data_IF_599358050623
#
_entry.id   IF_599358050623
#
_cell.length_a   1.000
_cell.length_b   1.000
_cell.length_c   1.000
_cell.angle_alpha   90.00
_cell.angle_beta   90.00
_cell.angle_gamma   90.00
#
_symmetry.space_group_name_H-M   'P 1'
#
loop_
_entity.id
_entity.type
_entity.pdbx_description
1 polymer ?
#
# COMPACT_ATOMS: atom_id res chain seq x y z
N UNK A 1 -12.53 -9.30 6.06
CA UNK A 1 -11.96 -9.04 4.83
C UNK A 1 -12.60 -9.82 3.99
N UNK A 2 -13.19 -11.19 4.32
CA UNK A 2 -13.49 -11.87 3.18
C UNK A 2 -14.52 -11.49 2.07
N UNK A 3 -15.37 -10.36 2.53
CA UNK A 3 -17.10 -9.69 1.92
C UNK A 3 -16.25 -8.39 1.24
N UNK A 4 -15.49 -7.64 1.93
CA UNK A 4 -14.84 -6.86 1.26
C UNK A 4 -14.58 -6.91 -0.23
N UNK A 5 -14.81 -5.88 -0.99
CA UNK A 5 -14.90 -6.50 -2.78
C UNK A 5 -13.18 -5.37 -2.77
N UNK A 6 -12.88 -4.46 -1.97
CA UNK A 6 -11.68 -3.75 -2.18
C UNK A 6 -10.88 -3.71 -0.83
N UNK A 7 -10.02 -3.51 -0.96
CA UNK A 7 -8.99 -3.31 0.33
C UNK A 7 -7.91 -2.11 0.30
N UNK A 8 -7.93 -1.34 1.06
CA UNK A 8 -6.31 -0.59 1.37
C UNK A 8 -5.65 -1.52 2.21
N UNK A 9 -4.04 -1.41 1.26
CA UNK A 9 -3.46 -2.21 1.62
C UNK A 9 -1.79 -1.35 2.00
N UNK A 10 -0.83 -1.48 2.64
CA UNK A 10 0.11 -1.03 3.14
C UNK A 10 1.12 -1.69 3.61
N UNK A 11 2.68 -1.71 3.68
CA UNK A 11 3.66 -2.40 3.98
C UNK A 11 4.50 -1.65 4.84
N UNK A 12 5.30 -2.40 5.92
CA UNK A 12 6.46 -1.58 6.65
C UNK A 12 7.45 -2.66 6.59
N UNK A 13 8.24 -2.44 6.44
CA UNK A 13 9.53 -3.33 5.83
C UNK A 13 10.82 -2.69 6.68
N UNK A 14 12.30 -3.35 7.01
CA UNK A 14 13.43 -3.08 7.76
C UNK A 14 14.03 -2.51 7.01
N UNK A 15 13.54 -2.20 5.55
CA UNK A 15 15.05 -1.77 4.42
C UNK A 15 16.00 -0.58 4.91
N UNK A 16 15.53 -0.17 5.90
CA UNK A 16 16.65 0.70 6.60
C UNK A 16 17.62 -0.06 7.78
N UNK A 17 17.81 -0.92 7.97
CA UNK A 17 18.47 -1.73 9.34
C UNK A 17 18.83 -2.82 8.45
N UNK A 18 18.45 -3.34 7.37
CA UNK A 18 19.05 -4.86 6.51
C UNK A 18 20.03 -4.70 5.19
N UNK A 19 20.34 -4.93 4.73
CA UNK A 19 20.99 -4.85 3.38
C UNK A 19 19.89 -5.54 2.44
N UNK A 20 19.09 -7.34 3.24
CA UNK A 20 18.20 -8.23 2.34
C UNK A 20 17.09 -7.55 3.30
N UNK A 21 16.38 -6.36 2.74
CA UNK A 21 14.93 -5.65 3.34
C UNK A 21 13.43 -6.94 3.22
N UNK A 22 12.80 -7.10 4.52
CA UNK A 22 12.02 -7.82 4.48
C UNK A 22 10.56 -7.24 5.05
N UNK A 23 9.17 -7.91 4.65
CA UNK A 23 8.05 -7.31 4.96
C UNK A 23 8.10 -7.03 6.76
N UNK A 24 8.22 -6.37 7.58
CA UNK A 24 7.76 -6.75 8.94
C UNK A 24 6.78 -6.57 9.30
N UNK A 25 5.63 -5.70 9.14
CA UNK A 25 4.05 -5.80 8.87
C UNK A 25 3.44 -5.14 7.55
N UNK A 26 2.37 -6.02 7.75
CA UNK A 26 1.11 -5.61 7.07
C UNK A 26 -0.20 -5.24 7.23
N UNK A 27 -0.12 -3.86 7.01
CA UNK A 27 -1.34 -3.14 7.32
C UNK A 27 -2.76 -2.86 6.68
N UNK A 28 -3.94 -3.02 6.86
CA UNK A 28 -5.08 -2.56 5.63
C UNK A 28 -6.67 -2.02 6.22
N UNK A 29 -7.07 -2.05 5.44
CA UNK A 29 -8.74 -1.44 5.78
C UNK A 29 -9.36 -1.87 5.01
N UNK A 30 -10.82 -1.77 5.46
CA UNK A 30 -11.75 -1.86 4.73
C UNK A 30 -12.65 -0.39 4.80
N UNK A 31 -13.67 -0.49 4.37
CA UNK A 31 -15.00 0.13 4.93
C UNK A 31 -15.13 0.16 6.11
N UNK A 32 -15.11 -1.04 6.88
CA UNK A 32 -15.78 -1.31 8.34
C UNK A 32 -14.44 -1.54 9.33
N UNK A 33 -13.49 -2.54 8.87
CA UNK A 33 -12.85 -2.89 9.90
C UNK A 33 -11.32 -1.92 9.19
N UNK A 34 -10.17 -1.99 10.26
CA UNK A 34 -8.92 -1.82 9.91
C UNK A 34 -7.73 -3.13 10.65
N UNK A 35 -6.89 -3.35 10.47
CA UNK A 35 -6.46 -4.89 10.43
C UNK A 35 -4.89 -4.40 10.34
N UNK A 36 -3.71 -5.14 11.55
CA UNK A 36 -2.47 -5.56 11.35
C UNK A 36 -2.71 -6.67 11.64
N UNK A 37 -1.19 -7.36 10.47
CA UNK A 37 -0.94 -8.54 10.44
C UNK A 37 0.37 -8.59 10.50
N UNK A 38 1.20 -9.55 11.92
CA UNK A 38 2.77 -9.80 11.66
C UNK A 38 3.58 -10.84 11.21
N UNK A 39 4.28 -10.70 9.77
CA UNK A 39 4.57 -12.02 9.18
C UNK A 39 5.66 -12.52 9.69
N UNK A 40 6.43 -11.98 10.76
CA UNK A 40 7.52 -12.10 11.69
C UNK A 40 6.94 -13.02 12.90
N UNK A 41 5.58 -13.28 13.01
CA UNK A 41 4.77 -14.08 14.06
C UNK A 41 4.60 -15.95 13.61
N UNK A 42 5.33 -15.84 12.64
CA UNK A 42 5.85 -17.59 12.28
C UNK A 42 4.16 -17.92 12.06
N UNK A 43 3.27 -17.10 11.48
CA UNK A 43 1.97 -17.39 11.09
C UNK A 43 1.78 -18.14 9.70
N UNK A 44 0.80 -19.00 8.90
CA UNK A 44 0.84 -19.14 7.77
C UNK A 44 -0.29 -17.94 6.84
N UNK A 45 0.11 -17.24 6.01
CA UNK A 45 -0.43 -16.35 5.47
C UNK A 45 -0.85 -16.77 3.76
N UNK A 46 -0.82 -18.28 3.92
CA UNK A 46 -1.24 -18.36 2.37
C UNK A 46 -3.07 -18.57 2.17
N UNK A 47 -3.79 -18.37 3.20
CA UNK A 47 -5.30 -18.01 2.97
C UNK A 47 -5.76 -16.29 3.22
N UNK A 48 -4.43 -15.65 3.86
CA UNK A 48 -4.41 -13.73 3.85
C UNK A 48 -4.61 -13.80 2.17
N UNK A 49 -3.38 -13.77 1.30
CA UNK A 49 -3.37 -13.68 0.21
C UNK A 49 -4.45 -14.31 -0.95
N UNK A 50 -4.70 -15.58 -0.30
CA UNK A 50 -5.55 -16.34 -1.64
C UNK A 50 -7.08 -15.22 -1.48
N UNK A 51 -7.11 -14.69 -0.05
CA UNK A 51 -8.26 -13.40 0.00
C UNK A 51 -8.33 -12.23 -0.92
N UNK A 52 -6.94 -12.01 -0.58
CA UNK A 52 -6.65 -10.53 -1.21
C UNK A 52 -6.17 -10.84 -2.98
N UNK A 53 -5.90 -11.67 -3.45
CA UNK A 53 -5.46 -11.81 -4.68
C UNK A 53 -6.45 -11.93 -5.93
N UNK A 54 -7.65 -11.69 -5.62
CA UNK A 54 -8.99 -11.26 -6.40
C UNK A 54 -9.53 -9.80 -5.90
N UNK A 55 -8.89 -9.21 -5.23
CA UNK A 55 -9.82 -7.78 -4.67
C UNK A 55 -9.33 -6.26 -5.65
N UNK A 56 -9.86 -5.81 -5.71
CA UNK A 56 -9.13 -4.43 -6.30
C UNK A 56 -8.21 -3.87 -4.56
N UNK A 57 -7.43 -3.81 -4.69
CA UNK A 57 -6.06 -3.27 -4.06
C UNK A 57 -6.12 -1.39 -4.28
N UNK A 58 -6.41 -1.01 -2.73
CA UNK A 58 -5.63 0.50 -3.03
C UNK A 58 -4.92 0.69 -2.15
N UNK A 59 -3.67 1.28 -2.66
CA UNK A 59 -2.13 1.73 -1.80
C UNK A 59 -1.65 2.88 -2.73
N UNK A 60 -0.52 3.51 -1.83
CA UNK A 60 -0.12 5.01 -2.15
C UNK A 60 1.22 3.98 -2.31
N UNK A 61 1.83 4.05 -3.40
CA UNK A 61 2.91 4.70 -4.44
C UNK A 61 3.27 2.65 -4.41
N UNK A 62 1.93 2.07 -4.99
CA UNK A 62 1.49 0.45 -4.71
C UNK A 62 3.24 -0.08 -5.66
N UNK A 63 3.77 -0.23 -6.07
CA UNK A 63 5.37 -0.30 -6.92
C UNK A 63 6.21 -1.26 -5.76
N UNK A 64 6.23 0.08 -4.39
CA UNK A 64 7.06 -0.71 -3.82
C UNK A 64 6.95 -1.73 -2.95
N UNK A 65 5.44 -1.82 -1.95
CA UNK A 65 4.70 -2.61 -1.16
C UNK A 65 4.30 -4.07 -2.22
N UNK A 66 4.17 -4.29 -3.37
CA UNK A 66 4.00 -5.39 -4.49
C UNK A 66 5.61 -5.54 -5.01
N UNK A 67 6.13 -5.43 -4.61
CA UNK A 67 7.89 -5.88 -4.85
C UNK A 67 8.20 -6.64 -3.45
N UNK A 68 7.91 -6.11 -2.44
CA UNK A 68 8.13 -6.35 -1.31
C UNK A 68 7.24 -7.83 -0.95
N UNK A 69 5.87 -8.07 -1.10
CA UNK A 69 5.25 -8.88 -0.89
C UNK A 69 5.09 -9.81 -2.25
N UNK A 70 5.84 -9.41 -3.35
CA UNK A 70 6.16 -10.65 -4.00
C UNK A 70 7.33 -11.32 -3.29
N UNK A 71 8.43 -10.35 -3.37
CA UNK A 71 9.81 -11.32 -3.17
C UNK A 71 9.67 -12.27 -1.28
N UNK A 72 8.80 -11.87 -0.17
CA UNK A 72 8.51 -12.80 0.43
C UNK A 72 7.70 -13.93 0.90
N UNK A 73 6.60 -13.64 -0.35
CA UNK A 73 5.31 -14.75 -0.18
C UNK A 73 4.90 -14.89 -1.62
N UNK A 74 5.59 -14.45 -2.59
CA UNK A 74 5.29 -14.65 -4.04
C UNK A 74 4.03 -14.24 -4.28
N UNK A 75 3.93 -13.05 -3.47
CA UNK A 75 2.22 -12.80 -3.99
C UNK A 75 2.14 -11.91 -5.11
N UNK A 76 0.81 -12.23 -5.65
CA UNK A 76 0.71 -11.87 -7.17
C UNK A 76 -1.21 -10.93 -7.33
N UNK A 77 -1.21 -9.40 -7.06
CA UNK A 77 -2.51 -9.46 -7.32
C UNK A 77 -3.07 -9.75 -8.99
N UNK A 78 -4.10 -10.21 -8.94
CA UNK A 78 -5.17 -10.40 -9.79
C UNK A 78 -6.15 -8.82 -10.11
N UNK A 79 -6.76 -8.93 -8.97
CA UNK A 79 -7.41 -7.53 -8.58
C UNK A 79 -7.26 -6.50 -9.77
N UNK A 80 -7.91 -5.56 -9.71
CA UNK A 80 -7.52 -4.06 -9.88
C UNK A 80 -6.36 -3.43 -9.02
N UNK A 81 -5.56 -2.43 -9.01
CA UNK A 81 -5.05 -1.69 -8.21
C UNK A 81 -5.28 -0.39 -8.33
N UNK A 82 -5.58 0.19 -7.74
CA UNK A 82 -6.02 1.67 -7.57
C UNK A 82 -4.39 2.38 -6.74
N UNK A 83 -3.80 3.04 -7.30
CA UNK A 83 -2.82 4.02 -6.93
C UNK A 83 -2.57 5.44 -6.36
N UNK A 84 -3.03 5.62 -5.39
CA UNK A 84 -3.18 7.23 -5.18
C UNK A 84 -1.91 7.92 -5.01
N UNK A 85 -0.93 7.84 -5.05
CA UNK A 85 -0.14 8.73 -5.37
C UNK A 85 -0.03 9.01 -7.14
N UNK A 86 0.02 7.95 -8.13
CA UNK A 86 -0.62 7.75 -9.62
C UNK A 86 -1.60 8.90 -9.75
N UNK A 87 -2.34 9.00 -9.04
CA UNK A 87 -3.73 9.13 -9.23
C UNK A 87 -3.79 10.98 -9.48
N UNK A 88 -2.61 11.27 -8.12
CA UNK A 88 -2.09 12.58 -7.51
C UNK A 88 -1.66 12.91 -8.82
N UNK A 89 -0.91 12.34 -9.44
CA UNK A 89 0.78 12.73 -10.48
C UNK A 89 -0.33 13.45 -11.73
N UNK A 90 -1.68 12.19 -11.86
CA UNK A 90 -2.62 12.68 -13.30
C UNK A 90 -3.69 13.65 -12.69
N UNK A 91 -3.70 13.71 -11.71
CA UNK A 91 -4.36 14.97 -11.43
C UNK A 91 -3.85 16.78 -11.71
N UNK A 92 -2.49 16.48 -11.97
CA UNK A 92 -1.48 17.25 -11.64
C UNK A 92 -1.12 18.01 -10.13
N UNK A 93 -1.12 17.41 -9.07
CA UNK A 93 -0.86 18.01 -8.15
C UNK A 93 0.46 18.04 -7.64
N UNK A 94 1.14 19.07 -7.35
CA UNK A 94 2.42 19.28 -6.86
C UNK A 94 3.05 18.52 -5.71
N UNK A 95 2.12 18.16 -4.68
CA UNK A 95 2.19 17.32 -3.31
C UNK A 95 1.47 16.29 -3.49
N UNK A 96 2.17 15.18 -3.58
CA UNK A 96 1.96 13.91 -4.03
C UNK A 96 1.77 12.87 -2.75
N UNK A 97 2.64 13.20 -1.90
CA UNK A 97 2.50 12.38 -0.36
C UNK A 97 1.71 12.48 0.13
N UNK A 98 1.22 11.16 0.99
CA UNK A 98 -0.05 10.43 1.35
C UNK A 98 -0.79 11.49 2.45
N UNK A 99 0.18 12.07 3.33
CA UNK A 99 0.30 13.13 4.25
C UNK A 99 -0.34 14.54 3.67
N UNK A 100 0.16 14.78 2.99
CA UNK A 100 -0.34 15.78 2.09
C UNK A 100 -1.45 15.94 1.35
N UNK A 101 -2.30 14.57 1.10
CA UNK A 101 -3.42 14.50 0.51
C UNK A 101 -4.27 14.06 1.19
N UNK A 102 -3.99 13.69 2.43
CA UNK A 102 -4.79 13.42 3.82
C UNK A 102 -5.60 14.68 4.24
N UNK A 103 -4.12 15.94 4.15
CA UNK A 103 -4.69 16.55 4.95
C UNK A 103 -5.65 17.91 3.73
N UNK A 104 -5.25 17.97 2.57
CA UNK A 104 -5.68 18.53 1.60
C UNK A 104 -6.96 18.53 1.18
N UNK A 105 -7.72 17.24 0.96
CA UNK A 105 -8.81 16.21 0.98
C UNK A 105 -9.60 16.13 1.78
N UNK A 106 -8.90 15.56 3.32
CA UNK A 106 -9.71 14.54 3.58
C UNK A 106 -9.97 15.76 5.57
N UNK A 107 -8.79 16.99 5.26
CA UNK A 107 -8.73 17.54 6.61
C UNK A 107 -8.04 16.76 7.58
N UNK A 108 -7.19 15.81 7.28
CA UNK A 108 -6.78 14.85 8.18
C UNK A 108 -5.25 15.37 8.11
N UNK A 109 -4.61 15.09 9.41
CA UNK A 109 -2.94 15.80 9.55
C UNK A 109 -2.73 14.62 10.33
N UNK A 110 -2.08 13.90 9.59
CA UNK A 110 -1.26 12.44 9.50
C UNK A 110 0.74 12.64 10.13
N UNK A 111 0.94 11.96 11.09
CA UNK A 111 2.74 12.27 10.92
C UNK A 111 3.13 11.09 10.70
N UNK A 112 4.50 11.75 10.01
CA UNK A 112 5.31 11.31 9.31
C UNK A 112 6.78 10.35 10.10
N UNK A 113 6.49 10.66 11.63
CA UNK A 113 7.48 10.12 12.15
C UNK A 113 8.21 9.20 12.26
N UNK A 114 6.99 7.74 12.19
CA UNK A 114 8.00 6.46 12.20
C UNK A 114 7.99 5.87 11.02
N UNK A 115 8.30 6.43 9.98
CA UNK A 115 8.36 6.16 8.78
C UNK A 115 9.68 4.90 8.72
N UNK A 116 11.23 5.78 9.52
CA UNK A 116 12.02 5.13 9.69
C UNK A 116 12.59 4.29 11.13
N UNK A 117 11.63 4.00 11.34
CA UNK A 117 11.19 3.29 12.57
C UNK A 117 11.94 1.65 12.32
N UNK A 118 12.44 1.16 13.39
CA UNK A 118 12.83 -0.41 13.07
C UNK A 118 12.05 -1.41 13.27
N UNK A 119 10.67 -1.30 12.17
CA UNK A 119 9.68 -2.17 11.94
C UNK A 119 10.02 -3.98 12.46
N UNK A 120 11.03 -4.46 12.70
CA UNK A 120 11.66 -5.51 12.98
C UNK A 120 12.01 -5.80 14.42
N UNK A 121 11.93 -5.17 15.17
CA UNK A 121 11.22 -5.12 16.30
C UNK A 121 10.17 -5.23 17.03
N UNK A 122 10.13 -6.37 18.22
CA UNK A 122 9.41 -6.49 18.89
C UNK A 122 9.24 -6.09 20.57
N UNK A 123 7.97 -6.28 21.60
CA UNK A 123 6.97 -6.08 20.56
C UNK A 123 6.81 -4.30 20.15
N UNK A 124 6.17 -4.33 19.17
CA UNK A 124 5.34 -2.83 18.54
C UNK A 124 5.07 -2.23 19.83
N UNK A 125 5.25 -0.20 19.47
CA UNK A 125 4.88 0.17 20.64
C UNK A 125 2.94 0.53 19.92
N UNK A 126 2.26 1.39 20.99
CA UNK A 126 0.67 1.52 20.69
C UNK A 126 1.23 2.67 19.50
N UNK A 127 2.50 3.56 19.36
CA UNK A 127 2.39 4.77 18.67
C UNK A 127 2.66 4.12 17.14
N UNK A 128 3.37 3.20 16.92
CA UNK A 128 3.91 2.09 15.75
C UNK A 128 2.69 1.41 15.36
N UNK A 129 1.82 1.33 16.23
CA UNK A 129 0.27 0.15 15.58
C UNK A 129 -0.50 1.52 14.97
N UNK A 130 -0.60 2.91 15.96
CA UNK A 130 -1.50 3.75 15.50
C UNK A 130 -0.40 4.11 14.10
N UNK A 131 0.55 4.99 14.03
CA UNK A 131 1.04 4.93 12.58
C UNK A 131 0.69 4.01 11.16
N UNK A 132 0.59 2.74 11.36
CA UNK A 132 0.84 1.53 10.48
C UNK A 132 -1.12 1.36 10.37
N UNK A 133 -1.68 2.13 11.16
CA UNK A 133 -3.48 2.10 11.07
C UNK A 133 -3.03 3.51 10.36
N UNK A 134 -3.46 4.54 10.24
CA UNK A 134 -3.48 5.71 9.92
C UNK A 134 -2.56 5.78 8.50
N UNK A 135 -1.89 4.69 8.22
CA UNK A 135 -1.15 4.83 6.41
C UNK A 135 -2.62 4.25 5.71
N UNK A 136 -3.22 3.44 6.47
CA UNK A 136 -4.30 2.69 5.20
C UNK A 136 -5.99 3.27 6.11
N UNK A 137 -6.04 3.65 6.60
CA UNK A 137 -7.39 3.98 7.18
C UNK A 137 -8.06 4.87 6.47
N UNK A 138 -7.59 5.85 5.99
CA UNK A 138 -8.22 7.01 4.82
C UNK A 138 -8.00 6.70 3.21
N UNK A 139 -7.62 5.70 2.94
CA UNK A 139 -6.55 5.60 1.82
C UNK A 139 -8.20 5.03 0.68
N UNK A 140 -9.22 4.05 1.59
CA UNK A 140 -10.36 4.08 0.46
C UNK A 140 -11.13 5.28 0.22
N UNK A 141 -11.28 6.37 1.29
CA UNK A 141 -12.01 7.42 0.89
C UNK A 141 -11.00 8.27 -0.11
N UNK A 142 -9.75 8.61 0.12
CA UNK A 142 -8.91 9.33 -0.64
C UNK A 142 -9.34 8.80 -2.02
N UNK A 143 -8.80 7.67 -2.16
CA UNK A 143 -9.10 7.04 -3.20
C UNK A 143 -10.65 6.93 -4.44
N UNK A 144 -11.70 7.28 -3.39
CA UNK A 144 -12.87 7.53 -4.50
C UNK A 144 -12.79 8.74 -4.70
N UNK A 145 -12.09 10.18 -3.72
CA UNK A 145 -12.33 11.63 -4.29
C UNK A 145 -11.33 11.83 -5.42
N UNK A 146 -10.24 11.16 -5.27
CA UNK A 146 -9.20 10.90 -6.50
C UNK A 146 -9.60 10.27 -8.11
N UNK A 147 -10.49 9.13 -7.82
CA UNK A 147 -11.20 8.64 -8.67
C UNK A 147 -12.25 9.86 -9.27
N UNK A 148 -12.92 10.44 -8.74
CA UNK A 148 -14.28 11.74 -9.22
C UNK A 148 -13.32 12.34 -9.91
N UNK A 149 -11.58 13.18 -9.09
CA UNK A 149 -11.30 14.17 -10.21
C UNK A 149 -10.83 13.62 -11.42
N UNK A 150 -10.35 12.45 -11.64
CA UNK A 150 -9.37 11.49 -12.88
C UNK A 150 -10.95 11.63 -13.75
N UNK A 151 -11.67 11.26 -13.19
CA UNK A 151 -13.04 11.29 -14.29
C UNK A 151 -13.56 12.53 -14.65
N UNK A 152 -13.63 13.34 -14.11
CA UNK A 152 -13.74 14.80 -14.49
C UNK A 152 -12.66 15.47 -15.60
N UNK A 153 -11.31 15.15 -15.18
CA UNK A 153 -10.47 15.16 -16.51
C UNK A 153 -10.26 14.43 -17.26
N UNK A 154 -11.36 13.03 -17.72
CA UNK A 154 -11.16 12.28 -18.58
C UNK A 154 -9.66 11.45 -18.29
N UNK A 155 -9.14 11.18 -17.09
CA UNK A 155 -7.85 10.97 -16.89
C UNK A 155 -8.02 9.40 -16.07
N UNK A 156 -9.30 8.44 -15.67
CA UNK A 156 -9.57 7.66 -15.50
C UNK A 156 -8.66 5.77 -16.45
N UNK A 157 -8.81 6.18 -17.36
CA UNK A 157 -7.99 5.09 -17.92
C UNK A 157 -6.68 5.10 -17.95
N UNK A 158 -5.94 6.56 -18.20
CA UNK A 158 -4.64 6.77 -17.82
C UNK A 158 -3.86 6.15 -16.60
N UNK A 159 -4.66 6.25 -15.70
CA UNK A 159 -4.54 5.98 -14.17
C UNK A 159 -4.37 4.40 -14.25
N UNK A 160 -5.39 3.99 -14.80
CA UNK A 160 -5.73 2.21 -15.19
C UNK A 160 -4.31 1.74 -15.63
N UNK A 161 -4.05 2.29 -16.82
CA UNK A 161 -2.68 2.01 -17.28
C UNK A 161 -1.60 1.91 -16.39
N UNK A 162 -1.31 3.27 -15.95
CA UNK A 162 -0.21 3.42 -15.08
C UNK A 162 -0.05 3.02 -14.03
N UNK A 163 -1.19 1.98 -13.23
CA UNK A 163 -1.06 1.14 -12.55
C UNK A 163 -0.81 -0.33 -12.61
N UNK A 164 -1.69 -1.03 -13.86
CA UNK A 164 -0.96 -2.20 -14.64
C UNK A 164 0.12 -1.77 -14.57
N UNK A 165 0.88 -0.99 -15.23
CA UNK A 165 2.57 -0.55 -15.88
C UNK A 165 3.66 -1.03 -14.80
N UNK A 166 2.64 -0.07 -13.42
CA UNK A 166 3.61 -0.35 -11.92
C UNK A 166 3.59 -1.63 -11.67
N UNK A 167 2.35 -2.50 -11.62
CA UNK A 167 2.29 -3.76 -11.36
C UNK A 167 3.16 -4.82 -11.93
N UNK A 168 3.11 -4.39 -13.27
CA UNK A 168 4.45 -5.17 -14.05
C UNK A 168 5.29 -5.32 -14.24
N UNK A 169 5.92 -4.04 -14.12
CA UNK A 169 7.25 -3.62 -13.32
C UNK A 169 7.87 -4.21 -11.95
N UNK A 170 6.76 -3.90 -10.60
CA UNK A 170 6.91 -4.83 -9.71
C UNK A 170 7.37 -6.14 -9.42
N UNK A 171 6.13 -7.17 -10.23
CA UNK A 171 6.39 -8.36 -10.60
C UNK A 171 7.74 -8.79 -11.14
N UNK A 172 8.08 -7.77 -11.84
CA UNK A 172 9.69 -8.69 -12.75
C UNK A 172 10.49 -9.21 -12.04
N UNK A 173 11.25 -10.21 -12.14
CA UNK A 173 12.23 -10.66 -11.41
C UNK A 173 13.34 -10.04 -11.36
N UNK A 174 14.16 -9.23 -10.11
CA UNK A 174 14.64 -8.99 -9.81
C UNK A 174 16.24 -9.35 -10.81
N UNK A 175 16.82 -8.44 -11.96
CA UNK A 175 18.07 -8.56 -12.77
C UNK A 175 18.95 -8.95 -11.54
N UNK A 176 19.29 -10.15 -11.42
CA UNK A 176 20.55 -10.38 -10.22
C UNK A 176 21.83 -10.12 -11.33
N UNK A 177 22.46 -8.93 -11.03
CA UNK A 177 23.69 -8.56 -11.95
C UNK A 177 24.62 -9.12 -11.04
N UNK A 178 25.50 -10.04 -12.08
CA UNK A 178 26.27 -11.19 -11.49
C UNK A 178 27.34 -10.32 -12.28
N UNK A 179 28.01 -9.38 -10.78
CA UNK A 179 29.51 -9.20 -11.56
C UNK A 179 30.89 -10.06 -10.90
#
# INVERSE_FOLDING_TARGET
IRNASRIALDTEADSYHHYYPKVCLIQGSTENIHFIIDPLASIDLSPFFEILTPKQLVLHDAGYDLRMLKADFDFRPKGEIFDTMLAARLIGLEQIGLSALLSEFLGVEVYKKNQRADWSKRPLSEELLQYATDDTCYLLKLSDILASKLAELGRLEWHQQSCRWSVKLALQPVKQNHN
#
